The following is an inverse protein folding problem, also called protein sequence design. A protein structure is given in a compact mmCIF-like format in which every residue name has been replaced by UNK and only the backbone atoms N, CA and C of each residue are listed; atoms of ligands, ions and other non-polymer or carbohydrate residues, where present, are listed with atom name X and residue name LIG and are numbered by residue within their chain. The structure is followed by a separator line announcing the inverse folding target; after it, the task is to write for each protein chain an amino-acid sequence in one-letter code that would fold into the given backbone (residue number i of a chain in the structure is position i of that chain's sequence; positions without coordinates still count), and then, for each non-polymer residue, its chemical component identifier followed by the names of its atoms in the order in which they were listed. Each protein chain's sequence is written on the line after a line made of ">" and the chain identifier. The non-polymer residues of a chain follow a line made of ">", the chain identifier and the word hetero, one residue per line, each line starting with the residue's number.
data_IF_454133366707
#
_entry.id   IF_454133366707
#
_cell.length_a   1.000
_cell.length_b   1.000
_cell.length_c   1.000
_cell.angle_alpha   90.00
_cell.angle_beta   90.00
_cell.angle_gamma   90.00
#
_symmetry.space_group_name_H-M   'P 1'
#
loop_
_entity.id
_entity.type
_entity.pdbx_description
1 polymer ?
#
# COMPACT_ATOMS: atom_id res chain seq x y z
N UNK A 1 -3.37 25.14 -15.69
CA UNK A 1 -3.75 23.89 -15.74
C UNK A 1 -2.76 22.84 -14.91
N UNK A 2 -2.87 22.29 -13.99
CA UNK A 2 -1.96 21.04 -13.60
C UNK A 2 -1.91 19.84 -14.40
N UNK A 3 -1.54 19.25 -15.28
CA UNK A 3 -0.77 18.68 -16.02
C UNK A 3 -0.93 17.27 -15.04
N UNK A 4 -1.54 15.89 -15.27
CA UNK A 4 -0.94 14.87 -14.37
C UNK A 4 0.08 14.12 -14.60
N UNK A 5 1.78 14.37 -14.04
CA UNK A 5 2.50 13.92 -14.54
C UNK A 5 3.09 12.28 -14.24
N UNK A 6 4.08 11.42 -14.82
CA UNK A 6 4.00 10.23 -15.22
C UNK A 6 4.98 9.74 -14.46
N UNK A 7 4.64 8.38 -13.92
CA UNK A 7 5.81 7.88 -13.20
C UNK A 7 7.28 7.35 -13.99
N UNK A 8 6.59 7.35 -15.49
CA UNK A 8 8.12 6.58 -16.71
C UNK A 8 7.54 7.09 -17.80
N UNK A 9 8.21 6.53 -18.95
CA UNK A 9 7.88 6.30 -20.21
C UNK A 9 6.69 5.63 -20.71
N UNK A 10 5.80 6.33 -21.09
CA UNK A 10 4.75 5.50 -21.65
C UNK A 10 4.38 5.90 -22.76
N UNK A 11 4.04 4.79 -23.88
CA UNK A 11 3.52 4.88 -25.09
C UNK A 11 2.43 4.58 -25.10
N UNK A 12 1.48 6.04 -25.85
CA UNK A 12 0.03 5.80 -25.84
C UNK A 12 0.25 6.14 -27.35
N UNK A 13 -1.06 5.15 -28.12
CA UNK A 13 -1.68 4.88 -29.12
C UNK A 13 -2.73 6.00 -29.70
N UNK A 14 -2.76 6.91 -30.08
CA UNK A 14 -3.87 7.32 -30.37
C UNK A 14 -5.19 6.60 -31.39
N UNK A 15 -6.39 7.33 -31.35
CA UNK A 15 -7.37 6.75 -32.45
C UNK A 15 -6.81 6.60 -33.85
N UNK A 16 -6.35 7.40 -34.63
CA UNK A 16 -5.84 7.60 -35.99
C UNK A 16 -4.68 6.26 -35.63
N UNK A 17 -4.08 5.74 -34.75
CA UNK A 17 -2.99 5.06 -34.62
C UNK A 17 -1.32 5.66 -34.60
N UNK A 18 -1.31 6.96 -34.20
CA UNK A 18 0.30 7.76 -33.83
C UNK A 18 0.21 6.99 -32.47
N UNK A 19 1.98 6.76 -32.39
CA UNK A 19 1.96 5.96 -31.18
C UNK A 19 2.72 6.99 -30.61
N UNK A 20 2.32 8.34 -29.32
CA UNK A 20 3.24 9.32 -29.00
C UNK A 20 3.68 8.67 -27.41
N UNK A 21 4.78 9.08 -27.01
CA UNK A 21 5.77 8.95 -25.78
C UNK A 21 6.02 9.78 -25.17
N UNK A 22 5.39 9.95 -23.61
CA UNK A 22 5.51 10.64 -22.96
C UNK A 22 6.55 9.89 -21.75
N UNK A 23 7.60 11.07 -21.70
CA UNK A 23 8.27 10.90 -20.11
C UNK A 23 7.59 11.62 -18.51
N UNK A 24 8.20 11.58 -18.17
CA UNK A 24 8.09 11.76 -16.40
C UNK A 24 8.06 13.58 -15.93
N UNK A 25 8.92 13.91 -17.18
CA UNK A 25 9.04 15.55 -17.39
C UNK A 25 7.77 16.09 -18.28
N UNK A 26 6.89 15.47 -19.19
CA UNK A 26 5.93 15.39 -19.97
C UNK A 26 4.81 16.33 -19.80
N UNK A 27 4.11 17.11 -20.30
CA UNK A 27 2.63 17.09 -19.74
C UNK A 27 1.97 16.40 -20.86
N UNK A 28 1.36 15.47 -20.18
CA UNK A 28 -0.05 14.70 -21.02
C UNK A 28 -1.18 15.42 -21.27
N UNK A 29 -1.37 15.61 -22.63
CA UNK A 29 -3.08 16.03 -22.73
C UNK A 29 -3.99 15.40 -22.52
N UNK A 30 -5.03 15.92 -21.67
CA UNK A 30 -6.19 15.54 -21.41
C UNK A 30 -7.01 14.09 -22.37
N UNK A 31 -6.50 14.54 -23.87
CA UNK A 31 -7.14 13.46 -24.45
C UNK A 31 -6.52 11.98 -24.38
N UNK A 32 -5.10 11.95 -24.45
CA UNK A 32 -4.19 11.49 -24.28
C UNK A 32 -4.31 10.31 -23.04
N UNK A 33 -4.54 11.28 -21.92
CA UNK A 33 -4.73 11.12 -20.36
C UNK A 33 -5.57 9.76 -20.53
N UNK A 34 -6.93 10.04 -20.94
CA UNK A 34 -8.04 9.34 -21.17
C UNK A 34 -7.55 7.60 -21.82
N UNK A 35 -6.61 7.24 -22.43
CA UNK A 35 -5.76 6.35 -23.07
C UNK A 35 -4.97 5.58 -22.41
N UNK A 36 -4.71 6.12 -21.19
CA UNK A 36 -3.65 5.40 -20.28
C UNK A 36 -4.29 5.10 -19.07
N UNK A 37 -5.10 3.80 -19.23
CA UNK A 37 -6.05 2.85 -18.54
C UNK A 37 -4.93 2.30 -17.13
N UNK A 38 -3.79 2.61 -17.27
CA UNK A 38 -3.04 1.85 -16.04
C UNK A 38 -3.14 2.78 -14.87
N UNK A 39 -2.89 3.12 -13.90
CA UNK A 39 -2.80 3.57 -12.86
C UNK A 39 -1.70 3.84 -12.40
N UNK A 40 -0.76 2.49 -12.59
CA UNK A 40 0.58 2.88 -12.55
C UNK A 40 1.45 3.68 -13.34
N UNK A 41 1.00 4.05 -14.04
CA UNK A 41 1.56 4.94 -15.13
C UNK A 41 2.09 6.48 -14.86
N UNK A 42 1.02 6.75 -13.63
CA UNK A 42 1.14 8.13 -13.08
C UNK A 42 1.42 8.17 -12.05
N UNK A 43 2.24 9.68 -11.97
CA UNK A 43 3.37 9.28 -10.82
C UNK A 43 1.96 10.27 -9.85
N UNK A 44 1.80 9.29 -9.05
CA UNK A 44 1.25 9.81 -7.55
C UNK A 44 1.90 10.74 -6.44
N UNK A 45 1.57 11.94 -6.49
CA UNK A 45 2.00 12.89 -5.74
C UNK A 45 1.75 12.57 -4.84
N UNK A 46 2.71 12.19 -3.57
CA UNK A 46 2.24 11.62 -2.05
C UNK A 46 1.45 12.81 -1.11
N UNK A 47 1.10 13.98 -1.92
CA UNK A 47 0.03 14.86 -1.34
C UNK A 47 -1.44 14.48 -1.76
N UNK A 48 -1.68 13.29 -2.60
CA UNK A 48 -2.84 13.36 -3.13
C UNK A 48 -3.68 11.36 -3.28
N UNK A 49 -2.93 11.09 -2.03
CA UNK A 49 -3.26 10.07 -1.34
C UNK A 49 -4.30 10.25 -0.13
N UNK A 50 -4.75 11.10 0.42
CA UNK A 50 -5.85 11.18 0.98
C UNK A 50 -7.41 10.54 0.63
N UNK A 51 -7.69 9.17 0.50
CA UNK A 51 -8.66 8.46 0.41
C UNK A 51 -8.11 6.85 -0.04
N UNK A 52 -7.74 6.89 0.30
CA UNK A 52 -7.38 5.00 -0.01
C UNK A 52 -6.83 4.68 1.13
N UNK A 53 -7.17 4.09 2.15
CA UNK A 53 -6.90 3.48 3.20
C UNK A 53 -5.58 3.85 3.90
N UNK A 54 -5.34 4.64 5.04
CA UNK A 54 -4.37 4.86 5.78
C UNK A 54 -4.12 3.58 6.69
N UNK A 55 -3.96 2.89 6.43
CA UNK A 55 -3.38 1.77 7.42
C UNK A 55 -1.68 2.51 7.73
N UNK A 56 -2.00 3.28 8.67
CA UNK A 56 -0.17 3.92 9.41
C UNK A 56 -0.06 2.40 9.66
N UNK A 57 0.88 1.87 9.23
CA UNK A 57 1.90 1.24 9.84
C UNK A 57 2.64 1.98 10.96
N UNK A 58 2.56 1.75 12.26
CA UNK A 58 3.03 2.62 13.33
C UNK A 58 2.55 2.10 14.66
N UNK A 59 2.90 0.82 14.46
CA UNK A 59 3.43 0.36 16.15
C UNK A 59 3.95 -1.38 15.93
N UNK A 60 5.24 -1.44 15.68
CA UNK A 60 5.91 -2.95 15.08
C UNK A 60 5.57 -3.55 16.60
N UNK A 61 4.84 -3.20 17.77
CA UNK A 61 4.42 -3.89 18.48
C UNK A 61 3.09 -4.01 18.83
N UNK A 62 2.62 -5.93 19.25
CA UNK A 62 1.46 -5.81 19.49
C UNK A 62 0.40 -5.21 20.73
N UNK A 63 -0.52 -4.55 20.85
CA UNK A 63 -0.94 -3.63 21.57
C UNK A 63 -2.68 -3.99 21.95
N UNK A 64 -3.19 -4.24 22.92
CA UNK A 64 -4.18 -3.67 23.07
C UNK A 64 -5.29 -2.81 22.36
N UNK A 65 -4.73 -2.15 21.16
CA UNK A 65 -5.08 -1.29 19.95
C UNK A 65 -5.47 -2.43 19.15
N UNK A 66 -4.77 -3.08 18.77
CA UNK A 66 -5.04 -4.31 17.63
C UNK A 66 -6.14 -4.78 17.69
N UNK A 67 -6.41 -5.40 15.61
CA UNK A 67 -7.92 -6.32 16.27
C UNK A 67 -6.93 -7.81 16.18
N UNK A 68 -7.44 -8.65 16.24
CA UNK A 68 -7.91 -10.28 16.52
C UNK A 68 -6.91 -10.88 15.06
N UNK A 69 -7.62 -10.23 13.70
CA UNK A 69 -6.63 -10.52 12.45
C UNK A 69 -5.60 -9.66 12.62
N UNK A 70 -5.47 -8.90 12.86
CA UNK A 70 -3.82 -7.93 12.84
C UNK A 70 -3.06 -8.55 13.82
N UNK A 71 -3.45 -9.39 15.46
CA UNK A 71 -2.45 -9.64 16.27
C UNK A 71 -2.04 -11.46 15.68
N UNK A 72 -3.44 -12.16 14.77
CA UNK A 72 -2.89 -13.19 14.58
C UNK A 72 -2.00 -13.40 13.21
N UNK A 73 -2.01 -12.40 11.93
CA UNK A 73 -1.10 -11.78 11.60
C UNK A 73 0.56 -11.35 11.83
N UNK A 74 0.48 -10.79 12.93
CA UNK A 74 1.69 -10.65 13.50
C UNK A 74 2.04 -11.58 13.68
N UNK A 75 1.48 -13.02 14.87
CA UNK A 75 1.84 -14.25 14.92
C UNK A 75 2.09 -15.02 14.16
N UNK A 76 1.67 -15.26 12.87
CA UNK A 76 1.71 -16.19 11.47
C UNK A 76 3.11 -15.77 10.85
N UNK A 77 3.28 -14.00 10.79
CA UNK A 77 4.56 -13.60 10.58
C UNK A 77 5.61 -13.71 11.37
N UNK A 78 5.21 -13.77 12.35
CA UNK A 78 6.62 -14.28 13.38
C UNK A 78 7.00 -15.53 13.98
N UNK A 79 6.30 -16.40 13.16
CA UNK A 79 6.29 -18.02 13.97
C UNK A 79 5.66 -18.04 15.21
N UNK A 80 4.77 -17.41 15.69
CA UNK A 80 4.68 -17.58 16.84
C UNK A 80 3.59 -18.30 17.01
N UNK A 81 3.34 -19.26 18.16
CA UNK A 81 2.54 -20.54 18.09
C UNK A 81 1.16 -19.59 19.24
N UNK A 82 -0.06 -19.27 18.72
CA UNK A 82 -0.90 -19.06 19.69
C UNK A 82 -1.86 -19.98 20.33
N UNK A 83 -1.50 -21.10 19.92
CA UNK A 83 -2.04 -22.74 21.00
C UNK A 83 -3.44 -22.49 20.67
N UNK A 84 -4.26 -22.82 21.60
CA UNK A 84 -6.17 -22.50 21.84
C UNK A 84 -6.04 -20.68 22.05
N UNK A 85 -5.43 -20.18 21.92
CA UNK A 85 -5.98 -18.84 22.09
C UNK A 85 -6.99 -18.24 21.11
N UNK A 86 -8.09 -18.12 21.69
CA UNK A 86 -9.04 -18.01 20.68
C UNK A 86 -9.52 -16.05 20.98
N UNK A 87 -9.44 -15.63 22.38
CA UNK A 87 -9.40 -14.12 22.46
C UNK A 87 -8.30 -13.41 22.21
N UNK A 88 -8.83 -12.07 22.05
CA UNK A 88 -7.73 -11.48 21.96
C UNK A 88 -6.85 -10.96 23.01
N UNK A 89 -7.17 -11.00 24.26
CA UNK A 89 -6.24 -10.57 25.20
C UNK A 89 -5.37 -12.19 25.24
N UNK A 90 -6.04 -13.39 24.94
CA UNK A 90 -4.64 -14.46 25.51
C UNK A 90 -4.09 -14.53 24.02
N UNK A 91 -4.27 -13.82 22.73
CA UNK A 91 -3.13 -14.35 21.64
C UNK A 91 -2.55 -12.86 22.04
N UNK A 92 -2.70 -11.62 22.72
CA UNK A 92 -1.76 -10.77 23.04
C UNK A 92 -0.83 -11.31 23.93
N UNK A 93 -1.26 -11.82 25.08
CA UNK A 93 -0.10 -12.39 25.51
C UNK A 93 0.29 -13.36 25.01
N UNK A 94 -0.02 -14.48 24.36
CA UNK A 94 1.17 -15.40 23.81
C UNK A 94 2.28 -14.77 23.05
N UNK A 95 1.78 -13.36 21.81
CA UNK A 95 2.70 -12.75 21.64
C UNK A 95 3.42 -11.97 22.19
N UNK A 96 3.51 -11.11 23.32
CA UNK A 96 4.08 -10.88 24.02
C UNK A 96 4.64 -11.96 25.43
N UNK A 97 4.24 -12.82 25.12
CA UNK A 97 4.80 -13.81 26.04
C UNK A 97 6.03 -14.41 25.59
N UNK A 98 6.20 -14.65 23.98
CA UNK A 98 7.01 -15.94 23.17
C UNK A 98 8.04 -14.38 22.75
N UNK A 99 8.04 -13.11 23.09
CA UNK A 99 8.95 -11.96 22.36
C UNK A 99 9.80 -11.69 23.46
N UNK A 100 9.56 -11.89 24.85
CA UNK A 100 10.23 -11.96 26.50
C UNK A 100 11.33 -12.44 26.18
N UNK A 101 11.70 -13.78 25.46
CA UNK A 101 12.98 -14.27 25.51
C UNK A 101 13.91 -14.18 25.14
N UNK A 102 14.08 -12.82 24.44
CA UNK A 102 15.86 -12.55 24.06
C UNK A 102 15.65 -10.91 24.81
N UNK A 103 17.38 -11.91 25.99
CA UNK A 103 18.04 -11.19 27.15
C UNK A 103 18.77 -9.96 26.52
#
# INVERSE_FOLDING_TARGET
>A
MAGRKLAGYVHVHDSEGVSHVFGPEDDVPAELAKLITNPAAWQTDPGAAEEVGQVEQGDDEPSESWTVADLRAYAELHDIDLGDATKKADILEAIIGSGDDRA
#
